data_IF_105498501227
#
_entry.id   IF_105498501227
#
_cell.length_a   1.000
_cell.length_b   1.000
_cell.length_c   1.000
_cell.angle_alpha   90.00
_cell.angle_beta   90.00
_cell.angle_gamma   90.00
#
_symmetry.space_group_name_H-M   'P 1'
#
loop_
_entity.id
_entity.type
_entity.pdbx_description
1 polymer ?
#
# COMPACT_ATOMS: atom_id res chain seq x y z
N UNK A 1 -1.35 -2.98 16.14
CA UNK A 1 -2.21 -3.63 15.41
C UNK A 1 -1.77 -3.94 14.59
N UNK A 2 -1.87 -5.72 14.24
CA UNK A 2 -1.40 -6.44 13.45
C UNK A 2 -2.27 -6.27 12.17
N UNK A 3 -1.95 -6.44 11.21
CA UNK A 3 -2.61 -6.47 9.71
C UNK A 3 -3.59 -7.52 9.20
N UNK A 4 -3.80 -8.28 10.14
CA UNK A 4 -4.80 -9.34 10.02
C UNK A 4 -5.99 -9.13 10.59
N UNK A 5 -5.93 -8.89 11.50
CA UNK A 5 -6.82 -8.23 12.26
C UNK A 5 -7.33 -6.39 12.19
N UNK A 6 -6.51 -6.01 11.72
CA UNK A 6 -7.25 -4.79 11.88
C UNK A 6 -8.54 -4.69 10.74
N UNK A 7 -9.88 -3.66 11.24
CA UNK A 7 -10.94 -3.60 10.61
C UNK A 7 -10.82 -2.29 9.80
N UNK A 8 -11.57 -2.40 8.94
CA UNK A 8 -11.45 -0.93 7.39
C UNK A 8 -11.85 0.25 8.56
N UNK A 9 -12.62 0.40 9.68
CA UNK A 9 -12.62 1.46 10.10
C UNK A 9 -11.60 2.32 11.00
N UNK A 10 -10.40 0.67 11.86
CA UNK A 10 -9.64 1.53 12.50
C UNK A 10 -8.53 1.67 10.84
N UNK A 11 -7.93 1.43 10.31
CA UNK A 11 -7.53 1.03 9.23
C UNK A 11 -8.10 2.90 8.35
N UNK A 12 -8.92 3.47 8.33
CA UNK A 12 -9.55 4.51 7.90
C UNK A 12 -9.24 5.45 8.23
N UNK A 13 -9.14 5.37 10.16
CA UNK A 13 -8.91 6.22 10.34
C UNK A 13 -7.17 6.43 11.12
N UNK A 14 -6.19 5.71 10.25
CA UNK A 14 -4.92 6.27 10.35
C UNK A 14 -4.85 7.44 9.79
N UNK A 15 -3.58 8.12 10.60
CA UNK A 15 -3.05 9.46 10.12
C UNK A 15 -2.59 9.20 8.38
N UNK A 16 -3.09 9.97 7.21
CA UNK A 16 -2.96 10.29 6.29
C UNK A 16 -1.38 11.14 6.06
N UNK A 17 -0.66 10.83 5.49
CA UNK A 17 1.01 10.92 4.87
C UNK A 17 0.58 12.24 4.14
N UNK A 18 1.32 13.29 3.69
CA UNK A 18 1.71 14.60 3.12
C UNK A 18 1.71 14.11 2.08
N UNK A 19 0.95 14.64 0.72
CA UNK A 19 0.92 14.10 -0.58
C UNK A 19 1.87 14.27 -1.05
N UNK A 20 2.80 14.86 -1.12
CA UNK A 20 4.55 15.15 -1.59
C UNK A 20 5.49 14.28 -1.22
N UNK A 21 4.88 13.87 -0.02
CA UNK A 21 5.81 12.53 0.77
C UNK A 21 5.76 11.66 -0.05
N UNK A 22 6.98 10.93 0.07
CA UNK A 22 7.36 9.49 -0.44
C UNK A 22 7.89 8.54 0.84
N UNK A 23 7.50 7.44 0.63
CA UNK A 23 7.55 6.68 2.35
C UNK A 23 7.69 5.01 1.98
N UNK A 24 8.87 4.45 2.64
CA UNK A 24 9.05 3.19 2.14
C UNK A 24 8.56 2.28 3.56
N UNK A 25 8.16 1.30 3.04
CA UNK A 25 6.94 0.50 3.97
C UNK A 25 7.70 -1.27 3.46
N UNK A 26 7.24 -2.48 4.53
CA UNK A 26 7.58 -3.55 4.38
C UNK A 26 6.44 -4.51 3.93
N UNK A 27 5.18 -4.22 3.72
CA UNK A 27 4.24 -4.42 3.28
C UNK A 27 3.15 -3.18 3.02
N UNK A 28 2.33 -3.40 2.14
CA UNK A 28 1.09 -2.10 1.70
C UNK A 28 -0.09 -3.20 2.28
N UNK A 29 -1.17 -2.28 2.77
CA UNK A 29 -3.26 -3.14 2.47
C UNK A 29 -3.29 -1.73 1.43
N UNK A 30 -4.32 -2.51 0.38
CA UNK A 30 -4.87 -1.57 -1.03
C UNK A 30 -6.50 -1.99 -0.44
N UNK A 31 -7.08 -0.88 0.35
CA UNK A 31 -8.44 -0.59 0.68
C UNK A 31 -9.13 -0.25 0.19
N UNK A 32 -10.44 -0.30 -0.58
CA UNK A 32 -11.34 0.38 -1.15
C UNK A 32 -12.51 1.05 0.10
N UNK A 33 -12.13 2.61 -0.29
CA UNK A 33 -12.68 3.81 0.49
C UNK A 33 -14.11 3.39 0.48
N UNK A 34 -14.69 2.91 -0.63
CA UNK A 34 -16.14 3.35 -0.67
C UNK A 34 -16.49 4.38 -1.36
N UNK A 35 -15.49 5.63 -1.69
CA UNK A 35 -15.67 6.29 -2.64
C UNK A 35 -15.29 6.69 -3.83
N UNK A 36 -16.28 7.27 -4.62
CA UNK A 36 -15.82 7.36 -6.07
C UNK A 36 -14.83 8.66 -6.27
N UNK A 37 -13.61 8.43 -7.24
CA UNK A 37 -12.85 9.23 -7.83
C UNK A 37 -13.31 10.13 -9.04
N UNK A 38 -13.13 11.86 -9.11
CA UNK A 38 -13.84 12.21 -10.15
C UNK A 38 -13.56 11.60 -11.70
N UNK A 39 -13.01 10.52 -11.74
CA UNK A 39 -12.25 9.48 -12.97
C UNK A 39 -13.78 8.76 -13.25
N UNK A 40 -14.22 8.21 -12.54
CA UNK A 40 -15.53 7.34 -12.30
C UNK A 40 -14.97 5.89 -11.97
N UNK A 41 -13.61 5.98 -11.40
CA UNK A 41 -13.08 4.54 -10.91
C UNK A 41 -13.63 4.90 -9.18
N UNK A 42 -13.43 3.41 -9.01
CA UNK A 42 -13.46 3.77 -6.96
C UNK A 42 -12.38 3.95 -6.66
N UNK A 43 -12.08 4.78 -5.56
CA UNK A 43 -11.17 5.56 -4.88
C UNK A 43 -10.11 4.37 -3.82
N UNK A 44 -9.21 4.11 -3.95
CA UNK A 44 -8.50 3.43 -2.76
C UNK A 44 -7.58 3.86 -2.01
N UNK A 45 -7.46 3.46 -0.88
CA UNK A 45 -6.29 3.97 0.28
C UNK A 45 -4.96 2.90 0.03
N UNK A 46 -3.82 3.39 -0.10
CA UNK A 46 -2.82 2.37 -0.10
C UNK A 46 -2.65 2.62 1.44
N UNK A 47 -2.44 1.97 2.49
CA UNK A 47 -1.95 1.84 3.69
C UNK A 47 -0.77 1.06 4.05
N UNK A 48 0.33 2.30 4.54
CA UNK A 48 1.73 1.93 4.75
C UNK A 48 1.82 1.15 5.49
N UNK A 49 2.45 -0.27 6.03
CA UNK A 49 2.85 -1.09 7.01
C UNK A 49 4.12 -1.16 7.19
N UNK A 50 5.05 -1.55 8.69
CA UNK A 50 5.58 -1.70 9.38
C UNK A 50 5.96 -2.95 10.28
N UNK A 51 6.53 -4.15 9.37
CA UNK A 51 6.28 -5.36 9.87
C UNK A 51 5.38 -6.05 10.16
N UNK A 52 4.72 -5.64 8.97
CA UNK A 52 3.08 -6.46 9.14
C UNK A 52 2.12 -5.39 9.97
N UNK A 53 2.42 -4.44 10.97
CA UNK A 53 2.09 -3.39 11.79
C UNK A 53 1.42 -1.88 10.60
N UNK A 54 0.05 -1.89 10.45
CA UNK A 54 -0.03 -0.99 10.05
C UNK A 54 0.28 0.56 10.76
N UNK A 55 0.76 1.70 9.50
CA UNK A 55 1.26 2.76 10.02
C UNK A 55 0.45 4.24 10.22
N UNK A 56 0.22 4.38 8.68
CA UNK A 56 -0.51 5.27 7.74
C UNK A 56 -1.06 4.70 6.43
N UNK A 57 -1.98 6.07 6.58
CA UNK A 57 -2.63 5.94 4.72
C UNK A 57 -1.33 6.39 4.10
N UNK A 58 -0.62 6.38 3.36
CA UNK A 58 0.42 6.42 2.14
C UNK A 58 -0.10 7.26 1.02
N UNK A 59 -1.47 6.84 0.73
CA UNK A 59 -1.98 7.86 -0.86
C UNK A 59 -3.53 7.04 -0.64
N UNK A 60 -4.14 8.45 -1.31
CA UNK A 60 -5.64 7.66 -1.85
C UNK A 60 -5.37 7.89 -3.54
N UNK A 61 -5.49 6.81 -4.49
CA UNK A 61 -5.23 6.82 -5.48
C UNK A 61 -7.20 5.82 -6.08
N UNK A 62 -6.98 6.10 -7.48
CA UNK A 62 -7.80 5.37 -8.03
C UNK A 62 -7.34 4.12 -9.30
N UNK A 63 -5.59 4.97 -9.01
CA UNK A 63 -4.93 4.23 -10.28
C UNK A 63 -3.35 3.51 -9.57
N UNK A 64 -2.83 2.73 -9.68
CA UNK A 64 -1.33 2.06 -9.29
C UNK A 64 -0.36 1.82 -9.74
N UNK A 65 0.73 2.55 -10.51
CA UNK A 65 1.53 1.96 -10.88
C UNK A 65 2.55 1.22 -10.72
N UNK A 66 2.51 0.16 -10.89
CA UNK A 66 3.86 -1.11 -10.23
C UNK A 66 5.17 -0.72 -10.75
N UNK A 67 6.08 -0.57 -10.36
CA UNK A 67 7.42 -0.18 -10.76
C UNK A 67 8.16 -1.54 -10.13
N UNK A 68 9.28 -1.89 -10.66
CA UNK A 68 10.42 -2.68 -9.95
C UNK A 68 11.71 -1.90 -10.17
N UNK A 69 12.30 -1.90 -9.23
CA UNK A 69 13.62 -1.75 -9.16
C UNK A 69 14.64 -1.99 -9.32
N UNK A 70 14.75 -1.89 -11.14
CA UNK A 70 15.99 -2.79 -12.05
C UNK A 70 17.24 -2.84 -11.07
N UNK A 71 17.66 -1.95 -9.79
CA UNK A 71 19.04 -1.88 -9.50
C UNK A 71 18.91 -2.90 -7.86
N UNK A 72 17.50 -3.25 -7.62
CA UNK A 72 17.09 -4.45 -6.55
C UNK A 72 16.41 -5.00 -6.59
N UNK A 73 16.77 -6.83 -7.29
CA UNK A 73 16.06 -7.31 -8.16
C UNK A 73 15.22 -8.27 -6.81
N UNK A 74 13.98 -8.31 -7.24
CA UNK A 74 13.09 -9.16 -6.51
C UNK A 74 13.34 -10.04 -7.11
N UNK A 75 13.52 -11.87 -5.97
CA UNK A 75 13.20 -12.95 -6.55
C UNK A 75 11.69 -13.26 -6.72
N UNK A 76 11.27 -14.50 -7.36
CA UNK A 76 9.88 -14.72 -7.19
C UNK A 76 9.08 -15.06 -6.39
N UNK A 77 9.76 -15.70 -4.84
CA UNK A 77 9.33 -15.33 -3.94
C UNK A 77 9.02 -14.42 -2.90
N UNK A 78 9.76 -13.70 -3.51
CA UNK A 78 10.02 -11.82 -2.70
C UNK A 78 8.79 -11.03 -2.76
N UNK A 79 8.06 -11.24 -3.74
CA UNK A 79 6.82 -10.68 -3.34
C UNK A 79 5.04 -11.58 -3.51
N UNK A 80 4.70 -10.94 -2.35
CA UNK A 80 3.35 -12.33 -2.00
C UNK A 80 2.02 -11.39 -2.08
N UNK A 81 0.78 -11.66 -2.15
CA UNK A 81 -0.14 -11.10 -2.16
C UNK A 81 -1.65 -11.94 -1.31
N UNK A 82 -1.83 -12.02 0.06
CA UNK A 82 -2.94 -12.35 0.46
C UNK A 82 -3.90 -11.26 0.64
N UNK A 83 -4.82 -11.78 1.60
CA UNK A 83 -6.62 -10.75 1.68
C UNK A 83 -6.30 -10.88 3.69
N UNK A 84 -6.24 -9.68 4.17
CA UNK A 84 -7.33 -9.64 5.40
C UNK A 84 -8.08 -10.32 5.61
N UNK A 85 -8.19 -10.66 7.16
CA UNK A 85 -10.06 -10.81 7.59
C UNK A 85 -11.12 -9.92 6.99
N UNK A 86 -10.62 -8.69 7.09
CA UNK A 86 -11.47 -7.74 6.64
C UNK A 86 -12.09 -7.48 4.88
N UNK A 87 -11.18 -8.59 4.36
CA UNK A 87 -11.55 -8.22 2.82
C UNK A 87 -10.14 -7.15 2.58
N UNK A 88 -9.33 -7.30 2.75
CA UNK A 88 -8.47 -6.02 2.18
C UNK A 88 -7.12 -6.45 1.39
N UNK A 89 -6.67 -6.16 0.51
CA UNK A 89 -6.08 -7.14 -0.18
C UNK A 89 -4.20 -6.65 0.48
N UNK A 90 -3.43 -7.46 1.04
CA UNK A 90 -2.15 -7.18 1.53
C UNK A 90 -1.09 -7.93 0.29
N UNK A 91 -0.18 -6.59 0.27
CA UNK A 91 1.31 -7.27 -0.30
C UNK A 91 2.44 -7.13 0.77
N UNK A 92 3.02 -8.43 0.50
CA UNK A 92 3.74 -8.82 1.60
C UNK A 92 5.31 -9.22 0.85
N UNK A 93 6.01 -10.03 1.83
CA UNK A 93 7.23 -10.75 1.62
C UNK A 93 8.15 -10.30 2.15
N UNK A 94 9.44 -11.07 1.28
CA UNK A 94 10.74 -9.75 1.41
C UNK A 94 10.95 -8.63 0.57
N UNK A 95 10.27 -8.03 -0.32
CA UNK A 95 10.39 -7.30 -0.66
C UNK A 95 9.89 -6.00 -0.09
N UNK A 96 10.38 -4.51 0.10
CA UNK A 96 9.85 -3.79 -0.12
C UNK A 96 9.08 -2.76 -0.88
N UNK A 97 8.57 -1.85 -0.48
CA UNK A 97 7.60 -1.10 -0.74
C UNK A 97 7.59 0.23 -0.87
N UNK A 98 8.07 1.25 -1.81
CA UNK A 98 7.86 2.53 -2.05
C UNK A 98 6.87 3.58 -2.30
N UNK A 99 6.04 3.98 -1.73
CA UNK A 99 4.86 4.76 -2.32
C UNK A 99 5.28 5.96 -2.53
N UNK A 100 5.05 6.42 -3.88
CA UNK A 100 5.19 7.51 -4.50
C UNK A 100 4.08 8.75 -4.02
N UNK A 101 4.08 9.77 -4.59
CA UNK A 101 3.13 10.98 -4.39
C UNK A 101 1.90 10.41 -3.92
N UNK A 102 0.93 11.07 -3.31
CA UNK A 102 -0.55 10.48 -3.85
C UNK A 102 -1.03 11.14 -4.60
N UNK A 103 -0.94 11.03 -5.74
CA UNK A 103 -1.87 11.12 -6.97
C UNK A 103 -2.82 10.97 -7.48
N UNK A 104 -3.73 10.94 -8.45
CA UNK A 104 -4.58 10.00 -8.93
C UNK A 104 -4.30 8.24 -9.60
N UNK A 105 -3.44 8.55 -10.25
CA UNK A 105 -2.35 7.45 -10.51
C UNK A 105 -1.09 7.56 -9.16
N UNK A 106 -0.97 7.08 -8.46
CA UNK A 106 0.24 6.64 -7.49
C UNK A 106 1.39 5.82 -7.55
N UNK A 107 2.33 5.95 -7.82
CA UNK A 107 3.72 4.76 -8.45
C UNK A 107 3.66 4.32 -6.83
N UNK A 108 3.90 2.53 -7.11
CA UNK A 108 4.43 2.27 -6.12
C UNK A 108 5.61 1.49 -6.86
N UNK A 109 7.00 1.39 -6.09
CA UNK A 109 8.53 0.87 -6.61
C UNK A 109 8.54 0.11 -5.46
N UNK A 110 8.60 -1.00 -6.55
CA UNK A 110 9.08 -2.80 -5.35
C UNK A 110 10.79 -2.59 -5.47
N UNK A 111 11.12 -2.98 -4.39
CA UNK A 111 12.45 -3.48 -4.76
C UNK A 111 12.97 -4.46 -3.58
N UNK A 112 14.05 -5.30 -3.28
CA UNK A 112 14.83 -5.99 -2.70
C UNK A 112 15.05 -5.22 -1.23
N UNK A 113 14.57 -5.92 0.10
CA UNK A 113 15.43 -5.08 1.11
C UNK A 113 16.83 -5.23 1.40
N UNK A 114 17.40 -6.38 0.62
CA UNK A 114 18.83 -6.68 0.64
C UNK A 114 19.90 -5.54 0.11
#
# INVERSE_FOLDING_TARGET
>A
MDCNRATRKELAALPVRDWQTTSEYTDILIMNTGRMHASGWALMAIIGCDQGVPKEIAAYCDDICWKIDPSKPIGSSDLRTDMTRAGIVRMHGYASYRVGHSLSSTDVTIFNRK
#
